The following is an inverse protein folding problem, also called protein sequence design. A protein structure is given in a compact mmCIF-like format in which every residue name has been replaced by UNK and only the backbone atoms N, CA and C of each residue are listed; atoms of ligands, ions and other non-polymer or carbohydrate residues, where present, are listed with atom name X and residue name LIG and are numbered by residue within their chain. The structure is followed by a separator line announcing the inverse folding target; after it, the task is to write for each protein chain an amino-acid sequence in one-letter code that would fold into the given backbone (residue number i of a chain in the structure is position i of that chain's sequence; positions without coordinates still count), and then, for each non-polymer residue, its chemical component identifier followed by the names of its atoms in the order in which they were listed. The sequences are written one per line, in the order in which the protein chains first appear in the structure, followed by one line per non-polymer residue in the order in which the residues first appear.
data_IF_035722990382
#
_entry.id   IF_035722990382
#
_cell.length_a   1.000
_cell.length_b   1.000
_cell.length_c   1.000
_cell.angle_alpha   90.00
_cell.angle_beta   90.00
_cell.angle_gamma   90.00
#
_symmetry.space_group_name_H-M   'P 1'
#
loop_
_entity.id
_entity.type
_entity.pdbx_description
1 polymer ?
#
# COMPACT_ATOMS: atom_id res chain seq x y z
N UNK A 1 5.00 1.75 -6.78
CA UNK A 1 4.98 0.67 -6.13
C UNK A 1 3.82 -0.37 -5.67
N UNK A 2 2.56 -0.51 -6.97
CA UNK A 2 2.05 -1.84 -7.36
C UNK A 2 2.12 -2.74 -7.83
N UNK A 3 3.55 -2.05 -8.83
CA UNK A 3 4.42 -3.61 -9.42
C UNK A 3 4.86 -4.01 -8.30
N UNK A 4 5.84 -3.09 -7.70
CA UNK A 4 6.61 -3.91 -6.22
C UNK A 4 6.14 -5.56 -5.43
N UNK A 5 4.64 -4.59 -4.82
CA UNK A 5 3.69 -5.72 -4.12
C UNK A 5 3.51 -7.03 -4.88
N UNK A 6 2.93 -7.16 -6.38
CA UNK A 6 2.56 -8.11 -7.35
C UNK A 6 4.34 -8.85 -7.33
N UNK A 7 5.40 -8.09 -7.83
CA UNK A 7 6.29 -8.84 -7.79
C UNK A 7 6.99 -9.44 -7.14
N UNK A 8 6.37 -9.11 -5.46
CA UNK A 8 6.97 -9.78 -4.01
C UNK A 8 6.05 -11.15 -4.24
N UNK A 9 4.51 -11.05 -4.47
CA UNK A 9 4.12 -12.23 -4.54
C UNK A 9 4.72 -13.31 -6.03
N UNK A 10 5.01 -13.14 -6.98
CA UNK A 10 5.81 -14.03 -8.22
C UNK A 10 6.86 -14.00 -7.43
N UNK A 11 7.33 -13.39 -6.63
CA UNK A 11 9.10 -14.06 -6.07
C UNK A 11 8.05 -15.01 -5.16
N UNK A 12 7.37 -15.14 -4.19
CA UNK A 12 7.17 -16.54 -3.25
C UNK A 12 6.33 -17.24 -4.00
N UNK A 13 5.82 -16.90 -4.77
CA UNK A 13 5.39 -18.17 -6.18
C UNK A 13 6.36 -19.10 -6.24
N UNK A 14 7.25 -18.48 -6.70
CA UNK A 14 8.16 -18.99 -7.30
C UNK A 14 9.31 -19.42 -6.81
N UNK A 15 9.49 -19.13 -5.87
CA UNK A 15 10.45 -19.90 -4.56
C UNK A 15 9.96 -21.01 -4.12
N UNK A 16 8.62 -20.77 -3.39
CA UNK A 16 7.86 -22.19 -3.31
C UNK A 16 7.69 -23.18 -4.19
N UNK A 17 7.69 -22.90 -6.19
CA UNK A 17 8.23 -23.77 -6.54
C UNK A 17 9.43 -24.56 -6.59
N UNK A 18 10.35 -24.02 -7.06
CA UNK A 18 11.62 -24.76 -6.62
C UNK A 18 12.44 -25.20 -5.42
N UNK A 19 11.30 -24.73 -3.79
CA UNK A 19 11.03 -25.33 -2.77
C UNK A 19 10.94 -26.57 -3.03
N UNK A 20 9.73 -27.15 -3.97
CA UNK A 20 9.35 -28.29 -4.08
C UNK A 20 9.82 -28.94 -4.90
N UNK A 21 10.44 -28.73 -5.62
CA UNK A 21 11.47 -29.63 -6.64
C UNK A 21 12.26 -29.66 -5.86
N UNK A 22 11.78 -29.50 -4.54
CA UNK A 22 13.35 -30.03 -3.71
C UNK A 22 14.97 -29.19 -3.76
N UNK A 23 14.60 -28.08 -4.73
CA UNK A 23 15.93 -27.11 -4.54
C UNK A 23 16.19 -26.58 -2.92
N UNK A 24 17.42 -26.45 -2.84
CA UNK A 24 18.13 -25.82 -1.84
C UNK A 24 17.50 -24.06 -1.87
N UNK A 25 17.47 -23.60 -0.56
CA UNK A 25 16.66 -22.30 -0.62
C UNK A 25 17.94 -21.28 -1.00
N UNK A 26 19.14 -21.66 -0.78
CA UNK A 26 20.48 -20.86 -1.29
C UNK A 26 20.14 -20.83 -3.10
N UNK A 27 19.96 -22.10 -3.67
CA UNK A 27 19.74 -22.47 -5.24
C UNK A 27 18.92 -21.99 -5.42
N UNK A 28 17.62 -21.88 -5.37
CA UNK A 28 16.49 -21.39 -5.77
C UNK A 28 16.50 -19.92 -6.10
N UNK A 29 17.18 -18.90 -4.69
CA UNK A 29 17.48 -17.67 -4.70
C UNK A 29 18.53 -16.85 -5.53
N UNK A 30 19.95 -18.53 -6.06
CA UNK A 30 20.70 -17.69 -7.34
C UNK A 30 19.49 -18.05 -8.35
N UNK A 31 18.89 -18.94 -8.77
CA UNK A 31 18.18 -19.10 -10.07
C UNK A 31 16.97 -18.00 -10.11
N UNK A 32 16.52 -17.10 -8.87
CA UNK A 32 15.33 -16.52 -9.48
C UNK A 32 16.34 -15.05 -9.19
N UNK A 33 17.45 -14.69 -8.79
CA UNK A 33 18.29 -13.61 -9.25
C UNK A 33 18.69 -13.69 -11.09
N UNK A 34 19.09 -14.70 -11.48
CA UNK A 34 19.17 -14.93 -13.36
C UNK A 34 18.12 -14.73 -13.97
N UNK A 35 16.85 -14.74 -13.20
CA UNK A 35 15.49 -14.62 -14.04
C UNK A 35 15.31 -12.77 -14.23
N UNK A 36 14.82 -12.53 -15.43
CA UNK A 36 14.58 -11.53 -15.77
C UNK A 36 13.34 -10.49 -15.62
N UNK A 37 12.53 -11.43 -15.33
CA UNK A 37 11.51 -10.72 -14.89
C UNK A 37 11.49 -9.94 -13.96
N UNK A 38 11.74 -10.33 -12.56
CA UNK A 38 12.48 -9.87 -11.18
C UNK A 38 12.65 -8.49 -11.67
N UNK A 39 12.75 -6.80 -10.74
CA UNK A 39 12.88 -5.89 -10.81
C UNK A 39 14.59 -6.06 -10.47
N UNK A 40 15.31 -4.86 -10.72
CA UNK A 40 16.72 -5.09 -10.05
C UNK A 40 16.60 -4.34 -8.50
N UNK A 41 15.87 -4.39 -8.14
CA UNK A 41 15.73 -4.43 -6.50
C UNK A 41 15.47 -5.33 -6.08
N UNK A 42 14.75 -6.15 -6.25
CA UNK A 42 14.51 -7.93 -6.02
C UNK A 42 16.03 -8.88 -6.20
N UNK A 43 16.33 -8.26 -6.77
CA UNK A 43 18.11 -9.01 -7.69
C UNK A 43 18.93 -8.55 -6.22
N UNK A 44 18.86 -7.39 -6.01
CA UNK A 44 19.85 -6.54 -5.03
C UNK A 44 19.77 -7.29 -4.14
N UNK A 45 18.30 -6.85 -3.62
CA UNK A 45 18.05 -7.74 -2.63
C UNK A 45 18.09 -9.37 -2.06
N UNK A 46 18.24 -9.92 -3.32
CA UNK A 46 18.78 -11.30 -3.26
C UNK A 46 20.17 -11.53 -2.85
N UNK A 47 21.10 -10.44 -4.24
CA UNK A 47 22.34 -10.78 -3.75
C UNK A 47 23.08 -10.23 -2.66
N UNK A 48 22.51 -9.07 -1.85
CA UNK A 48 22.75 -8.66 -0.66
C UNK A 48 22.69 -9.70 0.49
N UNK A 49 21.66 -10.57 0.46
CA UNK A 49 20.98 -11.89 1.44
C UNK A 49 22.45 -12.81 1.05
N UNK A 50 22.67 -13.02 0.15
CA UNK A 50 23.62 -14.20 -0.49
C UNK A 50 25.26 -14.19 -0.51
N UNK A 51 25.44 -12.93 -0.40
CA UNK A 51 27.47 -11.99 0.10
C UNK A 51 27.12 -11.64 1.36
N UNK A 52 25.65 -12.39 2.26
CA UNK A 52 26.21 -12.23 3.71
C UNK A 52 26.36 -10.39 4.39
N UNK A 53 26.21 -9.53 3.49
CA UNK A 53 26.20 -8.59 3.78
C UNK A 53 25.20 -7.84 4.77
N UNK A 54 25.69 -7.01 5.67
CA UNK A 54 24.76 -6.21 6.71
C UNK A 54 23.86 -5.24 6.30
N UNK A 55 22.78 -5.32 6.62
CA UNK A 55 21.73 -4.38 5.40
C UNK A 55 21.46 -3.39 6.57
N UNK A 56 22.06 -3.31 7.32
CA UNK A 56 21.84 -2.05 8.23
C UNK A 56 22.66 -1.18 8.03
N UNK A 57 24.30 -1.09 7.29
CA UNK A 57 24.86 0.01 7.09
C UNK A 57 25.19 0.27 5.14
N UNK A 58 24.08 -0.61 4.46
CA UNK A 58 24.32 -0.41 2.87
C UNK A 58 23.07 0.63 1.87
N UNK A 59 21.80 0.43 2.83
CA UNK A 59 20.60 0.80 2.61
C UNK A 59 19.84 2.15 3.38
N UNK A 60 19.71 3.11 2.56
CA UNK A 60 18.55 4.55 3.09
C UNK A 60 17.21 3.97 3.23
N UNK A 61 16.76 2.45 2.29
CA UNK A 61 15.54 2.18 2.03
C UNK A 61 15.01 1.01 3.20
N UNK A 62 14.16 2.30 4.18
CA UNK A 62 13.64 1.45 5.06
C UNK A 62 12.66 -0.26 4.20
N UNK A 63 12.02 0.07 3.11
CA UNK A 63 11.33 -1.10 2.96
C UNK A 63 12.62 -2.31 2.56
N UNK A 64 13.31 -2.07 1.51
CA UNK A 64 14.45 -2.59 1.26
C UNK A 64 15.31 -3.58 2.22
N UNK A 65 15.22 -2.97 3.58
CA UNK A 65 15.84 -2.98 4.88
C UNK A 65 15.49 -4.20 5.20
N UNK A 66 13.74 -3.86 5.66
CA UNK A 66 12.91 -5.08 6.19
C UNK A 66 12.87 -6.42 5.31
N UNK A 67 12.86 -6.21 3.51
CA UNK A 67 12.91 -7.31 2.81
C UNK A 67 13.99 -8.19 3.01
N UNK A 68 15.07 -7.52 3.31
CA UNK A 68 16.68 -8.10 3.45
C UNK A 68 16.86 -8.90 4.40
N UNK A 69 16.19 -8.23 6.15
CA UNK A 69 15.88 -9.28 6.85
C UNK A 69 15.28 -9.97 6.96
N UNK A 70 13.69 -10.19 6.22
CA UNK A 70 12.84 -11.13 5.69
C UNK A 70 13.53 -12.20 5.07
N UNK A 71 14.29 -11.98 3.69
CA UNK A 71 14.92 -13.06 3.16
C UNK A 71 16.24 -13.55 3.93
N UNK A 72 16.44 -12.93 5.00
CA UNK A 72 17.93 -13.37 6.03
C UNK A 72 17.13 -14.90 7.09
N UNK A 73 15.43 -14.15 7.43
CA UNK A 73 15.10 -14.73 8.24
C UNK A 73 14.99 -16.27 7.49
N UNK A 74 14.87 -16.30 6.02
CA UNK A 74 14.17 -17.50 4.94
C UNK A 74 15.44 -18.78 5.11
N UNK A 75 16.77 -17.82 5.10
CA UNK A 75 17.51 -18.72 5.00
C UNK A 75 18.16 -19.60 6.73
N UNK A 76 17.76 -18.63 7.61
CA UNK A 76 17.90 -19.16 8.80
C UNK A 76 16.83 -19.82 9.09
N UNK A 77 15.62 -20.34 8.64
CA UNK A 77 14.95 -21.21 8.77
C UNK A 77 14.80 -22.86 8.79
N UNK A 78 15.47 -22.73 8.07
CA UNK A 78 16.36 -24.26 7.92
C UNK A 78 15.31 -25.21 7.42
N UNK A 79 14.65 -26.30 8.04
CA UNK A 79 13.61 -27.40 7.47
C UNK A 79 12.08 -26.70 7.65
N UNK A 80 11.85 -25.73 7.91
CA UNK A 80 10.21 -24.85 7.99
C UNK A 80 10.41 -23.91 6.88
N UNK A 81 11.22 -23.83 5.96
CA UNK A 81 11.17 -22.61 5.26
C UNK A 81 9.86 -22.49 3.92
N UNK A 82 9.63 -23.73 3.92
CA UNK A 82 8.04 -23.87 3.09
C UNK A 82 7.05 -23.18 3.80
N UNK A 83 6.58 -23.85 4.93
CA UNK A 83 5.86 -23.08 5.92
C UNK A 83 6.16 -21.77 6.18
N UNK A 84 7.00 -20.98 6.17
CA UNK A 84 7.51 -19.75 6.64
C UNK A 84 7.00 -19.37 5.06
N UNK A 85 7.64 -19.20 4.06
CA UNK A 85 7.74 -18.78 2.88
C UNK A 85 5.67 -18.77 2.20
N UNK A 86 4.89 -20.19 3.07
CA UNK A 86 3.55 -19.93 2.70
C UNK A 86 3.08 -18.51 3.48
N UNK A 87 3.01 -18.42 4.42
CA UNK A 87 3.47 -17.35 5.87
C UNK A 87 3.39 -16.23 5.17
N UNK A 88 4.38 -16.17 4.73
CA UNK A 88 4.74 -14.52 4.25
C UNK A 88 3.88 -13.83 2.46
N UNK A 89 3.86 -15.59 1.68
CA UNK A 89 2.90 -15.16 1.24
C UNK A 89 1.29 -14.66 1.23
N UNK A 90 0.84 -15.85 2.48
CA UNK A 90 -0.31 -15.11 2.85
C UNK A 90 -0.51 -13.85 3.57
N UNK A 91 0.12 -13.49 4.23
CA UNK A 91 0.47 -12.07 4.89
C UNK A 91 0.65 -10.84 3.73
N UNK A 92 1.38 -11.07 2.75
CA UNK A 92 1.30 -10.32 1.49
C UNK A 92 -0.11 -9.96 1.12
N UNK A 93 -0.37 -11.24 0.85
CA UNK A 93 -2.16 -11.26 -0.43
C UNK A 93 -2.83 -10.82 0.53
N UNK A 94 -2.85 -10.71 2.04
CA UNK A 94 -3.73 -10.24 3.09
C UNK A 94 -3.57 -8.49 3.16
N UNK A 95 -2.54 -8.10 3.44
CA UNK A 95 -1.98 -7.23 3.16
C UNK A 95 -2.23 -6.00 2.14
N UNK A 96 -1.85 -6.72 0.77
CA UNK A 96 -2.93 -6.08 -0.51
C UNK A 96 -4.05 -5.89 -0.72
N UNK A 97 -4.90 -7.47 -0.36
CA UNK A 97 -6.22 -7.02 -0.34
C UNK A 97 -6.80 -5.96 0.67
N UNK A 98 -6.24 -5.83 1.76
CA UNK A 98 -6.65 -4.48 2.77
C UNK A 98 -6.55 -3.59 1.84
N UNK A 99 -5.15 -3.25 1.46
CA UNK A 99 -4.81 -1.98 0.42
C UNK A 99 -5.44 -1.48 -0.29
N UNK A 100 -6.06 -2.59 -1.10
CA UNK A 100 -7.32 -2.42 -2.24
C UNK A 100 -8.62 -2.36 -1.95
N UNK A 101 -9.03 -3.01 -0.71
CA UNK A 101 -10.06 -2.70 0.03
C UNK A 101 -10.38 -1.56 0.70
N UNK A 102 -9.02 -0.88 1.17
CA UNK A 102 -8.89 0.56 1.74
C UNK A 102 -8.64 1.21 0.56
N UNK A 103 -8.25 1.71 -0.25
CA UNK A 103 -8.33 2.52 -1.24
C UNK A 103 -10.01 2.43 -2.50
N UNK A 104 -10.25 1.24 -2.02
CA UNK A 104 -11.92 1.31 -2.44
C UNK A 104 -12.49 2.14 -1.86
N UNK A 105 -13.05 1.45 -0.33
CA UNK A 105 -13.59 2.92 0.72
C UNK A 105 -13.35 3.87 0.52
N UNK A 106 -11.51 4.38 0.40
CA UNK A 106 -11.21 5.96 0.21
C UNK A 106 -11.87 6.67 -0.54
N UNK A 107 -11.98 5.83 -1.77
CA UNK A 107 -12.28 6.42 -3.06
C UNK A 107 -13.70 6.47 -3.09
N UNK A 108 -14.90 5.79 -2.67
CA UNK A 108 -15.92 5.87 -2.22
C UNK A 108 -16.70 7.20 -1.39
N UNK A 109 -16.25 7.21 -0.16
CA UNK A 109 -16.19 8.48 0.48
C UNK A 109 -15.73 9.69 -0.37
N UNK A 110 -14.55 9.90 -0.84
CA UNK A 110 -14.31 10.97 -1.86
C UNK A 110 -15.31 11.48 -3.02
N UNK A 111 -16.01 10.58 -3.92
CA UNK A 111 -16.76 10.24 -4.95
C UNK A 111 -17.89 11.14 -4.38
N UNK A 112 -18.70 10.38 -2.83
CA UNK A 112 -19.89 10.93 -2.33
C UNK A 112 -19.77 12.52 -1.37
N UNK A 113 -18.67 12.92 -0.79
CA UNK A 113 -18.20 14.28 -0.77
C UNK A 113 -18.30 15.04 -1.84
N UNK A 114 -17.43 14.78 -3.11
CA UNK A 114 -17.38 15.67 -4.17
C UNK A 114 -19.12 15.91 -5.24
N UNK A 115 -19.80 14.65 -4.76
CA UNK A 115 -21.42 14.91 -4.96
C UNK A 115 -22.37 16.23 -3.93
N UNK A 116 -21.67 15.44 -2.82
CA UNK A 116 -22.32 16.43 -1.87
C UNK A 116 -21.56 18.22 -2.22
N UNK A 117 -20.68 18.36 -2.57
CA UNK A 117 -19.97 19.77 -2.73
C UNK A 117 -20.84 20.26 -3.71
N UNK A 118 -20.74 18.99 -4.79
CA UNK A 118 -21.08 19.63 -6.49
C UNK A 118 -23.06 20.34 -6.35
N UNK A 119 -23.62 19.11 -5.60
CA UNK A 119 -25.01 19.91 -5.16
C UNK A 119 -25.20 20.93 -4.32
N UNK A 120 -23.73 20.99 -3.48
CA UNK A 120 -24.07 22.49 -2.85
C UNK A 120 -23.57 24.04 -3.61
N UNK A 121 -22.95 23.81 -4.50
CA UNK A 121 -22.71 25.04 -5.12
C UNK A 121 -23.43 25.10 -5.93
N UNK A 122 -24.46 24.38 -6.85
CA UNK A 122 -25.79 24.12 -7.21
C UNK A 122 -26.51 24.83 -7.05
N UNK A 123 -27.18 24.53 -5.33
CA UNK A 123 -27.74 24.81 -4.43
C UNK A 123 -27.51 26.78 -4.07
N UNK A 124 -26.37 27.04 -4.39
CA UNK A 124 -25.40 28.34 -3.50
C UNK A 124 -25.64 29.21 -4.88
N UNK A 125 -25.54 28.70 -5.74
CA UNK A 125 -25.25 29.52 -7.55
C UNK A 125 -27.47 30.21 -7.73
N UNK A 126 -28.08 29.39 -7.61
CA UNK A 126 -29.61 29.33 -7.55
C UNK A 126 -29.58 30.74 -6.26
N UNK A 127 -29.71 30.34 -5.54
CA UNK A 127 -29.40 30.83 -4.28
C UNK A 127 -28.83 32.58 -4.46
N UNK A 128 -27.66 32.45 -4.86
CA UNK A 128 -27.16 34.06 -5.84
C UNK A 128 -28.13 35.01 -6.42
N UNK A 129 -28.54 34.10 -7.30
CA UNK A 129 -29.49 34.60 -8.67
C UNK A 129 -30.94 34.75 -7.65
N UNK A 130 -31.19 34.40 -6.93
CA UNK A 130 -32.86 34.85 -6.06
C UNK A 130 -32.20 36.12 -5.35
N UNK A 131 -31.21 37.01 -4.93
CA UNK A 131 -30.89 38.31 -4.64
C UNK A 131 -30.16 38.39 -2.99
N UNK A 132 -29.53 39.09 -2.91
CA UNK A 132 -28.38 39.39 -1.64
C UNK A 132 -28.80 39.28 -0.53
N UNK A 133 -30.22 39.88 -0.34
CA UNK A 133 -31.08 39.39 1.16
C UNK A 133 -31.07 38.24 1.62
N UNK A 134 -31.13 37.07 0.68
CA UNK A 134 -31.46 35.75 1.11
C UNK A 134 -30.10 34.78 1.41
N UNK A 135 -28.78 35.37 1.06
CA UNK A 135 -27.48 35.50 1.00
C UNK A 135 -26.88 35.40 2.79
N UNK A 136 -27.57 36.83 3.52
CA UNK A 136 -27.36 36.56 4.69
C UNK A 136 -28.18 35.95 5.90
N UNK A 137 -29.28 35.45 5.05
CA UNK A 137 -30.14 34.25 5.88
C UNK A 137 -29.14 33.71 7.30
N UNK A 138 -29.03 33.79 8.56
CA UNK A 138 -28.87 32.75 9.16
C UNK A 138 -28.85 31.01 8.82
N UNK A 139 -29.84 30.56 7.98
CA UNK A 139 -29.52 29.43 7.30
C UNK A 139 -28.74 29.12 6.48
N UNK A 140 -28.59 30.26 5.60
CA UNK A 140 -27.22 29.93 4.28
C UNK A 140 -26.11 30.26 5.20
N UNK A 141 -25.77 31.07 6.25
CA UNK A 141 -24.65 30.78 6.74
C UNK A 141 -24.17 29.70 7.69
N UNK A 142 -24.98 29.28 8.43
CA UNK A 142 -24.74 27.55 9.11
C UNK A 142 -24.50 26.44 7.97
N UNK A 143 -25.08 26.58 7.02
CA UNK A 143 -25.19 25.96 5.64
C UNK A 143 -23.83 26.06 5.17
N UNK A 144 -22.97 27.12 4.97
CA UNK A 144 -21.58 26.90 4.84
C UNK A 144 -20.42 26.53 5.80
N UNK A 145 -20.77 26.85 7.05
CA UNK A 145 -20.16 26.99 8.34
C UNK A 145 -19.96 25.19 8.60
N UNK A 146 -21.08 24.72 8.11
CA UNK A 146 -20.89 22.78 8.26
C UNK A 146 -20.53 22.24 7.23
N UNK A 147 -20.61 22.92 5.63
CA UNK A 147 -19.75 22.35 4.89
C UNK A 147 -18.12 22.66 4.95
N UNK A 148 -17.99 24.04 5.40
CA UNK A 148 -16.31 23.95 5.73
C UNK A 148 -15.80 23.07 7.12
N UNK A 149 -16.71 22.88 8.03
CA UNK A 149 -16.60 22.00 9.15
C UNK A 149 -16.39 20.63 8.68
N UNK A 150 -17.21 20.15 7.82
CA UNK A 150 -17.67 19.09 6.62
C UNK A 150 -16.23 18.81 6.26
N UNK A 151 -15.61 19.65 5.03
CA UNK A 151 -14.18 19.37 4.32
C UNK A 151 -13.19 19.25 5.28
N UNK A 152 -13.13 20.31 6.50
CA UNK A 152 -11.72 19.85 7.26
C UNK A 152 -12.07 18.74 8.11
N UNK A 153 -12.82 18.48 8.12
CA UNK A 153 -13.06 17.03 9.00
C UNK A 153 -12.51 15.93 7.77
N UNK A 154 -13.61 15.96 6.77
CA UNK A 154 -12.62 15.36 5.51
C UNK A 154 -11.61 15.35 5.58
N UNK A 155 -10.81 16.23 5.66
CA UNK A 155 -9.10 16.52 5.33
C UNK A 155 -8.26 15.89 6.61
N UNK A 156 -9.29 15.82 7.66
CA UNK A 156 -8.50 15.27 8.76
C UNK A 156 -8.12 14.03 8.41
N UNK A 157 -9.52 13.43 8.43
CA UNK A 157 -9.74 12.20 8.43
C UNK A 157 -8.71 11.80 7.14
N UNK A 158 -8.53 11.94 5.81
CA UNK A 158 -7.75 11.56 4.95
C UNK A 158 -6.18 11.90 5.44
N UNK A 159 -5.89 12.40 6.30
CA UNK A 159 -4.43 12.97 6.72
C UNK A 159 -4.11 11.69 7.53
N UNK A 160 -5.32 11.08 8.50
CA UNK A 160 -4.50 10.76 9.56
C UNK A 160 -4.96 8.90 8.97
N UNK A 161 -5.18 8.47 7.61
CA UNK A 161 -5.12 7.71 7.04
C UNK A 161 -3.47 7.59 6.82
N UNK A 162 -2.63 7.65 7.77
CA UNK A 162 -1.34 6.53 7.67
C UNK A 162 -1.80 5.14 7.64
N UNK A 163 -1.63 4.62 6.89
CA UNK A 163 -1.65 3.08 6.65
C UNK A 163 -0.48 2.88 7.78
N UNK A 164 -0.53 2.58 9.02
CA UNK A 164 0.54 1.49 9.07
C UNK A 164 0.20 0.23 9.43
N UNK A 165 0.90 -0.52 8.29
CA UNK A 165 0.97 -2.00 8.46
C UNK A 165 1.81 -2.52 9.25
#
# INVERSE_FOLDING_TARGET
MKRFSRETLEFYDELLLELRIGRSVRSAFEHIQQDRRFSFYTQESIQCVLKGNNPASAFKNSQMKNRIMELRRLLDAGGRIVERVQFLRRNHRIQEGFRRRSRIATQQVRSQAAVVVLLYLGLLAIQLNAGTVRLFSIWVMAGNLLLMLGLISLRWVMRSFKWKV
#
